data_IF_795235645329
#
_entry.id   IF_795235645329
#
_cell.length_a   1.000
_cell.length_b   1.000
_cell.length_c   1.000
_cell.angle_alpha   90.00
_cell.angle_beta   90.00
_cell.angle_gamma   90.00
#
_symmetry.space_group_name_H-M   'P 1'
#
loop_
_entity.id
_entity.type
_entity.pdbx_description
1 polymer ?
#
# COMPACT_ATOMS: atom_id res chain seq x y z
N UNK A 1 -2.14 -10.60 12.33
CA UNK A 1 -3.19 -11.14 11.50
C UNK A 1 -1.61 -11.43 10.31
N UNK A 2 -2.43 -11.97 9.64
CA UNK A 2 -1.40 -12.91 8.02
C UNK A 2 -1.83 -12.37 6.77
N UNK A 3 -0.80 -12.77 6.26
CA UNK A 3 -1.26 -12.15 4.83
C UNK A 3 -2.94 -13.02 4.19
N UNK A 4 -2.61 -14.31 4.47
CA UNK A 4 -4.20 -14.81 3.91
C UNK A 4 -5.06 -14.86 4.85
N UNK A 5 -5.49 -14.12 6.00
CA UNK A 5 -6.79 -14.03 6.69
C UNK A 5 -6.96 -12.55 5.82
N UNK A 6 -5.93 -11.35 5.98
CA UNK A 6 -6.25 -10.02 5.42
C UNK A 6 -6.99 -10.11 3.87
N UNK A 7 -6.00 -10.87 2.69
CA UNK A 7 -7.10 -11.41 2.09
C UNK A 7 -8.04 -12.03 1.65
N UNK A 8 -8.45 -12.78 2.15
CA UNK A 8 -9.87 -13.46 2.75
C UNK A 8 -10.67 -12.34 2.83
N UNK A 9 -10.36 -11.42 3.97
CA UNK A 9 -11.44 -10.27 4.22
C UNK A 9 -12.08 -9.25 3.41
N UNK A 10 -10.57 -9.08 2.21
CA UNK A 10 -10.97 -8.25 1.30
C UNK A 10 -11.97 -8.70 0.59
N UNK A 11 -12.26 -9.45 0.17
CA UNK A 11 -13.08 -10.59 -0.43
C UNK A 11 -14.54 -10.35 0.00
N UNK A 12 -15.32 -9.54 0.93
CA UNK A 12 -15.63 -9.46 1.70
C UNK A 12 -16.46 -7.84 1.29
N UNK A 13 -15.14 -7.16 0.73
CA UNK A 13 -15.38 -5.71 1.01
C UNK A 13 -15.26 -5.23 -0.67
N UNK A 14 -15.78 -3.49 -1.25
CA UNK A 14 -15.69 -3.20 -2.32
C UNK A 14 -14.31 -2.47 -2.52
N UNK A 15 -13.30 -2.91 -2.84
CA UNK A 15 -12.00 -2.89 -3.41
C UNK A 15 -12.08 -2.28 -5.31
N UNK A 16 -13.34 -1.63 -5.56
CA UNK A 16 -13.35 -1.09 -6.82
C UNK A 16 -12.42 0.40 -7.02
N UNK A 17 -11.89 0.27 -8.43
CA UNK A 17 -11.02 1.53 -8.54
C UNK A 17 -11.37 2.70 -8.25
N UNK A 18 -10.90 3.68 -7.39
CA UNK A 18 -10.92 5.15 -7.00
C UNK A 18 -9.96 6.07 -7.46
N UNK A 19 -10.13 6.88 -8.45
CA UNK A 19 -9.26 7.53 -8.99
C UNK A 19 -8.51 8.71 -7.43
N UNK A 20 -9.45 8.81 -6.73
CA UNK A 20 -8.73 9.44 -5.46
C UNK A 20 -7.88 8.91 -4.75
N UNK A 21 -7.93 7.43 -4.37
CA UNK A 21 -7.10 6.65 -3.72
C UNK A 21 -5.82 6.76 -4.94
N UNK A 22 -5.96 6.34 -6.05
CA UNK A 22 -4.83 6.40 -7.19
C UNK A 22 -4.16 7.94 -7.19
N UNK A 23 -4.89 8.85 -7.32
CA UNK A 23 -4.31 10.28 -7.14
C UNK A 23 -3.97 10.77 -6.28
N UNK A 24 -3.96 10.63 -4.73
CA UNK A 24 -3.62 10.96 -3.60
C UNK A 24 -2.08 10.08 -3.58
N UNK A 25 -1.84 8.72 -4.28
CA UNK A 25 -1.20 7.47 -3.65
C UNK A 25 0.17 8.12 -4.86
N UNK A 26 -0.44 8.40 -6.02
CA UNK A 26 0.92 9.22 -6.88
C UNK A 26 1.35 10.46 -6.21
N UNK A 27 0.70 11.46 -5.67
CA UNK A 27 1.08 12.65 -5.48
C UNK A 27 1.66 12.41 -4.22
N UNK A 28 1.55 11.34 -3.18
CA UNK A 28 2.47 11.40 -2.16
C UNK A 28 3.52 10.47 -2.32
N UNK A 29 3.64 9.84 -3.54
CA UNK A 29 5.38 9.07 -4.33
C UNK A 29 6.35 9.84 -4.52
N UNK A 30 5.25 10.97 -5.26
CA UNK A 30 6.42 11.87 -5.82
C UNK A 30 6.81 13.12 -5.04
N UNK A 31 6.44 13.44 -3.90
CA UNK A 31 6.67 14.39 -2.99
C UNK A 31 7.87 13.38 -1.93
N UNK A 32 8.60 12.39 -1.89
CA UNK A 32 9.70 11.83 -1.40
C UNK A 32 10.95 11.75 -2.12
N UNK A 33 11.71 12.50 -1.29
CA UNK A 33 13.20 12.77 -1.59
C UNK A 33 13.53 11.19 -1.60
N UNK A 34 13.40 10.20 -0.90
CA UNK A 34 14.00 8.80 -0.93
C UNK A 34 13.90 7.59 -2.09
N UNK A 35 12.63 8.50 -2.71
CA UNK A 35 12.03 7.39 -3.76
C UNK A 35 12.75 7.70 -5.39
N UNK A 36 13.68 6.97 -5.80
CA UNK A 36 14.13 6.85 -6.80
C UNK A 36 12.96 6.92 -8.29
N UNK A 37 12.09 5.86 -7.88
CA UNK A 37 11.16 5.93 -9.48
C UNK A 37 10.19 5.07 -8.48
N UNK A 38 8.82 5.10 -9.08
CA UNK A 38 7.72 4.08 -8.70
C UNK A 38 6.74 4.26 -9.36
N UNK A 39 5.74 3.08 -9.54
CA UNK A 39 4.51 2.86 -10.37
C UNK A 39 3.50 2.29 -9.43
N UNK A 40 1.78 3.21 -9.98
CA UNK A 40 0.76 2.57 -9.35
C UNK A 40 0.06 1.61 -10.48
N UNK A 41 -0.23 0.84 -10.44
CA UNK A 41 -1.05 0.04 -11.23
C UNK A 41 -2.55 -0.88 -10.66
N UNK A 42 -3.24 -0.63 -10.76
CA UNK A 42 -4.70 -1.05 -10.63
C UNK A 42 -5.20 -2.53 -11.32
N UNK A 43 -5.46 -3.65 -10.58
CA UNK A 43 -5.76 -4.73 -11.30
C UNK A 43 -5.97 -5.74 -10.43
N UNK A 44 -6.90 -6.30 -10.62
CA UNK A 44 -8.51 -7.47 -9.95
C UNK A 44 -8.47 -6.96 -8.27
N UNK A 45 -9.13 -6.05 -8.54
CA UNK A 45 -9.90 -4.97 -7.03
C UNK A 45 -8.74 -5.02 -6.11
N UNK A 46 -7.05 -4.17 -6.78
CA UNK A 46 -5.59 -4.13 -6.42
C UNK A 46 -5.19 -3.25 -7.24
N UNK A 47 -4.40 -2.17 -5.82
CA UNK A 47 -3.57 -1.41 -6.06
C UNK A 47 -2.22 -1.93 -6.25
N UNK A 48 -1.67 -2.23 -7.02
CA UNK A 48 -0.36 -3.01 -7.33
C UNK A 48 0.87 -1.20 -7.54
N UNK A 49 1.46 -1.42 -6.18
CA UNK A 49 2.28 -0.03 -5.76
C UNK A 49 4.08 -1.09 -6.34
N UNK A 50 4.79 -0.53 -6.75
CA UNK A 50 6.42 -0.70 -7.01
C UNK A 50 7.06 0.64 -6.42
N UNK A 51 7.94 0.72 -5.39
CA UNK A 51 8.86 1.83 -5.05
C UNK A 51 9.92 1.50 -5.22
N UNK A 52 10.77 1.93 -5.80
CA UNK A 52 12.52 1.91 -5.78
C UNK A 52 12.69 3.14 -5.02
N UNK A 53 13.69 2.65 -4.13
CA UNK A 53 14.53 3.28 -3.47
C UNK A 53 15.84 4.27 -3.93
N UNK A 54 16.22 4.65 -3.59
CA UNK A 54 17.38 5.66 -4.36
C UNK A 54 18.58 4.51 -3.07
N UNK A 55 18.70 4.70 -2.26
CA UNK A 55 19.25 3.28 -1.24
C UNK A 55 18.33 2.61 -0.41
N UNK A 56 18.39 1.15 -0.81
CA UNK A 56 17.61 0.33 -0.04
C UNK A 56 18.53 0.08 1.46
N UNK A 57 17.16 0.60 2.38
CA UNK A 57 17.09 0.64 3.52
C UNK A 57 15.39 0.29 4.62
N UNK A 58 16.05 -0.42 5.49
CA UNK A 58 14.08 -1.17 6.22
C UNK A 58 14.20 0.08 7.11
N UNK A 59 14.75 1.16 7.65
CA UNK A 59 14.20 2.49 8.00
C UNK A 59 13.27 3.26 7.37
N UNK A 60 14.00 3.48 6.24
CA UNK A 60 13.64 4.58 4.97
C UNK A 60 12.38 3.44 4.10
N UNK A 61 12.13 2.28 4.21
CA UNK A 61 11.06 1.53 3.75
C UNK A 61 9.80 1.63 4.73
N UNK A 62 10.26 1.39 6.23
CA UNK A 62 9.16 1.71 7.43
C UNK A 62 8.33 3.11 7.51
N UNK A 63 9.36 4.17 6.88
CA UNK A 63 9.06 5.67 7.32
C UNK A 63 8.38 5.62 6.35
N UNK A 64 8.46 5.24 5.08
CA UNK A 64 7.71 5.74 3.83
C UNK A 64 6.38 4.61 3.62
N UNK A 65 6.19 3.90 4.22
CA UNK A 65 4.95 2.95 4.53
C UNK A 65 4.71 3.25 5.36
N UNK A 66 4.29 3.82 6.62
CA UNK A 66 4.07 4.08 7.78
C UNK A 66 3.37 5.84 7.32
N UNK A 67 4.02 6.57 6.81
CA UNK A 67 3.20 8.12 6.61
C UNK A 67 2.34 7.81 4.99
N UNK A 68 2.71 6.69 4.48
CA UNK A 68 1.67 6.36 3.26
C UNK A 68 0.36 6.02 4.04
N UNK A 69 0.52 5.01 5.09
CA UNK A 69 -0.81 4.38 5.43
C UNK A 69 -1.56 5.71 6.36
N UNK A 70 -0.78 6.60 7.06
CA UNK A 70 -1.56 7.86 7.88
C UNK A 70 -1.82 9.04 6.87
N UNK A 71 -1.32 8.77 5.68
CA UNK A 71 -1.81 9.88 4.64
C UNK A 71 -3.23 9.42 3.92
N UNK A 72 -3.57 7.84 3.72
CA UNK A 72 -4.48 7.27 2.86
C UNK A 72 -5.51 6.58 3.41
N UNK A 73 -5.12 5.71 4.84
CA UNK A 73 -5.95 5.24 5.72
C UNK A 73 -7.48 5.57 5.90
N UNK A 74 -8.58 4.98 5.66
CA UNK A 74 -9.52 4.48 6.76
C UNK A 74 -9.56 4.09 7.83
N UNK A 75 -10.94 4.31 8.30
CA UNK A 75 -11.55 4.54 9.92
C UNK A 75 -10.67 2.62 10.75
N UNK A 76 -11.24 1.85 9.64
CA UNK A 76 -10.46 -0.02 9.59
C UNK A 76 -9.71 -0.30 8.80
N UNK A 77 -8.18 0.17 9.06
CA UNK A 77 -6.84 -0.29 8.60
C UNK A 77 -5.98 -1.35 9.26
N UNK A 78 -5.84 -2.04 8.20
CA UNK A 78 -4.95 -3.15 8.81
C UNK A 78 -3.56 -3.55 7.50
N UNK A 79 -2.61 -4.34 8.26
CA UNK A 79 -1.40 -4.22 7.07
C UNK A 79 -0.21 -5.68 7.46
N UNK A 80 0.07 -6.17 6.85
CA UNK A 80 1.15 -7.48 6.81
C UNK A 80 2.36 -7.22 6.35
N UNK A 81 3.51 -7.00 6.84
CA UNK A 81 4.68 -7.24 5.96
C UNK A 81 5.42 -9.00 6.36
N UNK A 82 5.90 -9.00 4.89
CA UNK A 82 6.84 -10.03 4.70
C UNK A 82 8.50 -8.94 3.60
N UNK A 83 9.37 -9.84 4.76
CA UNK A 83 10.63 -9.21 4.48
C UNK A 83 10.88 -10.26 3.31
N UNK A 84 11.53 -9.73 2.40
CA UNK A 84 12.08 -10.85 1.31
C UNK A 84 13.92 -10.43 1.33
N UNK A 85 14.40 -11.02 0.68
CA UNK A 85 16.28 -10.78 0.56
C UNK A 85 16.13 -9.47 -0.15
N UNK A 86 15.80 -8.54 -1.29
CA UNK A 86 15.78 -7.68 -1.77
C UNK A 86 14.50 -6.70 -1.59
N UNK A 87 13.74 -7.12 -1.10
CA UNK A 87 12.40 -6.07 -0.73
C UNK A 87 11.92 -6.16 0.49
N UNK A 88 10.68 -5.36 0.94
CA UNK A 88 9.97 -5.14 1.67
C UNK A 88 8.41 -5.17 1.06
N UNK A 89 7.68 -6.24 1.35
CA UNK A 89 6.15 -6.71 1.04
C UNK A 89 5.26 -5.90 1.99
N UNK A 90 4.49 -5.20 1.49
CA UNK A 90 3.37 -4.81 2.51
C UNK A 90 2.12 -5.37 1.51
N UNK A 91 1.16 -5.47 2.25
CA UNK A 91 -0.67 -5.71 2.73
C UNK A 91 -1.19 -5.25 3.21
N UNK A 92 -1.51 -3.60 2.66
CA UNK A 92 -2.81 -3.10 3.30
C UNK A 92 -4.16 -3.09 3.21
N UNK A 93 -4.92 -3.42 3.28
CA UNK A 93 -6.28 -3.28 3.44
C UNK A 93 -7.19 -2.10 4.38
N UNK A 94 -7.95 -0.93 3.78
CA UNK A 94 -8.11 -0.35 4.74
C UNK A 94 -9.71 -0.19 3.82
N UNK A 95 -10.78 0.17 4.97
CA UNK A 95 -12.09 0.16 4.89
C UNK A 95 -12.67 1.00 5.60
N UNK A 96 -14.09 1.52 5.49
CA UNK A 96 -14.80 2.11 5.95
C UNK A 96 -16.31 1.45 6.50
N UNK A 97 -16.78 1.96 7.66
CA UNK A 97 -18.04 1.09 7.70
C UNK A 97 -19.04 0.86 7.04
N UNK A 98 -18.55 1.50 5.61
CA UNK A 98 -19.78 0.75 4.48
C UNK A 98 -19.32 -0.21 3.38
N UNK A 99 -18.26 -0.52 4.04
CA UNK A 99 -18.02 -1.51 3.03
C UNK A 99 -17.08 -0.96 1.83
N UNK A 100 -16.87 0.16 1.53
CA UNK A 100 -16.01 0.57 0.60
C UNK A 100 -14.35 0.40 1.42
N UNK A 101 -13.44 0.07 0.77
CA UNK A 101 -12.17 -0.14 0.94
C UNK A 101 -11.58 -0.29 -0.21
N UNK A 102 -10.06 -0.18 0.04
CA UNK A 102 -9.01 -0.28 -0.86
C UNK A 102 -7.93 -1.24 -0.45
N UNK A 103 -7.06 -2.41 -1.53
CA UNK A 103 -6.15 -2.97 -0.97
C UNK A 103 -4.99 -2.58 -1.73
N UNK A 104 -3.70 -2.45 -0.84
CA UNK A 104 -2.51 -2.19 -1.63
C UNK A 104 -1.56 -3.10 -1.39
N UNK A 105 -0.90 -3.41 -2.45
CA UNK A 105 -0.15 -4.69 -2.55
C UNK A 105 1.70 -3.66 -3.08
N UNK A 106 2.31 -3.37 -1.78
CA UNK A 106 3.39 -2.56 -2.19
C UNK A 106 4.75 -2.99 -1.81
N UNK A 107 5.41 -3.42 -2.95
CA UNK A 107 6.83 -3.78 -2.92
C UNK A 107 7.61 -2.29 -2.89
N UNK A 108 8.75 -2.42 -1.68
CA UNK A 108 9.55 -1.60 -1.63
C UNK A 108 11.00 -2.12 -2.02
N UNK A 109 11.73 -1.78 -2.52
CA UNK A 109 12.89 -2.35 -2.96
C UNK A 109 14.16 -1.28 -3.40
#
# INVERSE_FOLDING_TARGET
>A
MNKDILLEFSKNLNTEYEIGIWSETTDFFERQDNIADFSVKYDDGQYNIVIKLKEFNLNTAKTIFASLVRFIEYKSTFYVREDKKDSFVYYLLSSTDSKKAFLFYVVIQ
#
